data_IF_219116614162
#
_entry.id   IF_219116614162
#
_cell.length_a   1.000
_cell.length_b   1.000
_cell.length_c   1.000
_cell.angle_alpha   90.00
_cell.angle_beta   90.00
_cell.angle_gamma   90.00
#
_symmetry.space_group_name_H-M   'P 1'
#
loop_
_entity.id
_entity.type
_entity.pdbx_description
1 polymer ?
#
# COMPACT_ATOMS: atom_id res chain seq x y z
N UNK A 1 -3.21 -9.98 1.74
CA UNK A 1 -3.81 -8.56 1.64
C UNK A 1 -3.99 -8.04 0.87
N UNK A 2 -2.94 -7.55 0.76
CA UNK A 2 -2.82 -6.41 0.04
C UNK A 2 -3.65 -6.44 -1.51
N UNK A 3 -3.35 -6.94 -2.23
CA UNK A 3 -3.95 -7.38 -3.58
C UNK A 3 -5.27 -7.78 -3.71
N UNK A 4 -6.24 -8.67 -2.82
CA UNK A 4 -7.27 -8.35 -2.56
C UNK A 4 -8.12 -7.44 -2.22
N UNK A 5 -7.88 -6.42 -1.43
CA UNK A 5 -8.14 -5.22 -0.75
C UNK A 5 -7.90 -3.87 -1.96
N UNK A 6 -7.14 -3.83 -2.71
CA UNK A 6 -6.44 -2.93 -3.66
C UNK A 6 -7.55 -3.00 -4.90
N UNK A 7 -7.56 -4.52 -5.23
CA UNK A 7 -7.97 -4.99 -6.32
C UNK A 7 -9.64 -4.53 -6.22
N UNK A 8 -10.56 -4.47 -5.00
CA UNK A 8 -11.98 -4.40 -4.43
C UNK A 8 -11.76 -3.16 -4.28
N UNK A 9 -10.86 -2.00 -4.34
CA UNK A 9 -11.18 -0.53 -4.24
C UNK A 9 -11.02 -0.27 -5.22
N UNK A 10 -9.93 -0.52 -6.60
CA UNK A 10 -9.74 0.05 -8.26
C UNK A 10 -11.04 -0.96 -8.55
N UNK A 11 -12.15 -1.65 -7.90
CA UNK A 11 -13.25 -2.32 -8.96
C UNK A 11 -14.71 -1.38 -8.58
N UNK A 12 -14.45 -0.77 -7.39
CA UNK A 12 -15.31 0.31 -6.65
C UNK A 12 -15.09 1.81 -7.32
N UNK A 13 -13.59 2.39 -7.78
CA UNK A 13 -13.41 3.28 -8.30
C UNK A 13 -13.27 3.19 -9.83
N UNK A 14 -13.15 2.34 -10.48
CA UNK A 14 -13.60 1.64 -12.50
C UNK A 14 -15.01 2.26 -12.46
N UNK A 15 -15.70 1.69 -11.40
CA UNK A 15 -17.09 1.74 -11.77
C UNK A 15 -17.98 3.35 -11.51
N UNK A 16 -17.27 3.69 -11.18
CA UNK A 16 -17.13 5.44 -10.73
C UNK A 16 -16.76 6.24 -12.51
N UNK A 17 -15.55 5.90 -12.07
CA UNK A 17 -14.49 6.42 -12.89
C UNK A 17 -13.41 6.01 -14.46
N UNK A 18 -14.13 5.35 -15.09
CA UNK A 18 -13.69 3.89 -16.03
C UNK A 18 -12.68 4.56 -16.64
N UNK A 19 -12.11 5.98 -16.58
CA UNK A 19 -11.50 6.11 -17.21
C UNK A 19 -9.79 6.45 -16.36
N UNK A 20 -10.24 6.21 -15.23
CA UNK A 20 -8.55 5.98 -14.09
C UNK A 20 -7.74 4.99 -14.68
N UNK A 21 -6.72 4.91 -15.18
CA UNK A 21 -5.58 3.83 -14.71
C UNK A 21 -4.94 3.48 -14.08
N UNK A 22 -4.94 2.22 -13.50
CA UNK A 22 -4.43 1.72 -11.84
C UNK A 22 -3.22 0.98 -12.64
N UNK A 23 -2.48 1.03 -11.59
CA UNK A 23 -0.97 0.46 -11.63
C UNK A 23 -0.66 -0.01 -10.40
N UNK A 24 0.10 -1.55 -10.24
CA UNK A 24 0.83 -1.93 -9.21
C UNK A 24 2.01 -1.97 -9.66
N UNK A 25 2.73 -1.24 -9.29
CA UNK A 25 4.53 -1.92 -9.12
C UNK A 25 4.76 -3.53 -8.41
N UNK A 26 5.64 -3.96 -9.37
CA UNK A 26 6.01 -5.94 -8.68
C UNK A 26 7.22 -5.52 -7.91
N UNK A 27 7.55 -5.97 -6.71
CA UNK A 27 8.69 -6.20 -6.14
C UNK A 27 10.03 -7.12 -7.08
N UNK A 28 10.68 -6.99 -7.44
CA UNK A 28 11.75 -7.68 -8.12
C UNK A 28 11.76 -9.44 -7.86
N UNK A 29 11.51 -9.47 -6.51
CA UNK A 29 11.22 -10.97 -6.20
C UNK A 29 10.20 -11.35 -5.99
N UNK A 30 8.95 -10.77 -6.32
CA UNK A 30 8.04 -11.82 -6.25
C UNK A 30 7.62 -12.13 -7.93
N UNK A 31 7.27 -13.39 -7.55
CA UNK A 31 6.78 -14.00 -9.32
C UNK A 31 5.20 -13.81 -8.99
N UNK A 32 5.12 -13.03 -10.84
CA UNK A 32 3.88 -12.52 -11.29
C UNK A 32 2.47 -13.58 -10.90
N UNK A 33 2.52 -14.90 -11.27
CA UNK A 33 2.04 -16.53 -10.98
C UNK A 33 1.60 -16.38 -9.56
N UNK A 34 2.69 -16.06 -8.61
CA UNK A 34 2.48 -16.01 -6.91
C UNK A 34 1.67 -14.95 -6.92
N UNK A 35 1.91 -13.43 -7.51
CA UNK A 35 0.87 -12.52 -7.14
C UNK A 35 -0.09 -12.91 -7.83
N UNK A 36 -0.27 -13.61 -8.66
CA UNK A 36 -1.66 -13.58 -9.33
C UNK A 36 -3.01 -14.84 -8.34
N UNK A 37 -2.20 -15.65 -7.47
CA UNK A 37 -2.49 -16.38 -6.58
C UNK A 37 -3.37 -15.50 -5.84
N UNK A 38 -2.79 -14.68 -5.23
CA UNK A 38 -3.26 -14.01 -4.08
C UNK A 38 -4.56 -13.19 -4.43
N UNK A 39 -5.06 -12.82 -5.87
CA UNK A 39 -6.31 -12.57 -6.73
C UNK A 39 -7.61 -13.88 -6.98
N UNK A 40 -7.04 -15.02 -6.33
CA UNK A 40 -7.72 -16.06 -6.58
C UNK A 40 -8.60 -16.27 -5.40
N UNK A 41 -10.14 -16.57 -5.73
CA UNK A 41 -10.79 -16.79 -4.34
C UNK A 41 -10.56 -18.03 -3.71
N UNK A 42 -10.23 -19.09 -4.99
CA UNK A 42 -9.80 -20.54 -4.82
C UNK A 42 -9.13 -20.61 -3.79
N UNK A 43 -7.80 -19.64 -4.14
CA UNK A 43 -6.85 -20.31 -3.33
C UNK A 43 -6.13 -18.86 -2.37
N UNK A 44 -6.80 -17.73 -2.17
CA UNK A 44 -7.12 -17.11 -1.14
C UNK A 44 -8.44 -16.72 -0.71
N UNK A 45 -8.67 -17.27 0.74
CA UNK A 45 -9.63 -16.60 1.39
C UNK A 45 -9.82 -15.53 1.51
N UNK A 46 -8.92 -14.35 1.39
CA UNK A 46 -9.08 -13.47 1.89
C UNK A 46 -10.06 -12.24 0.78
N UNK A 47 -10.14 -12.79 -0.59
CA UNK A 47 -10.76 -12.29 -1.67
C UNK A 47 -11.93 -12.18 -1.27
N UNK A 48 -12.85 -12.94 -0.43
CA UNK A 48 -14.08 -12.93 -0.12
C UNK A 48 -14.24 -11.96 0.83
N UNK A 49 -13.49 -11.98 1.74
CA UNK A 49 -13.21 -11.23 2.99
C UNK A 49 -13.22 -9.44 2.66
N UNK A 50 -12.41 -9.23 1.35
CA UNK A 50 -12.32 -7.87 1.45
C UNK A 50 -12.78 -7.37 0.27
N UNK A 51 -13.91 -8.17 -0.83
CA UNK A 51 -14.85 -7.29 -1.29
C UNK A 51 -15.62 -8.56 -2.57
N UNK A 52 -14.63 -9.23 -2.51
CA UNK A 52 -14.67 -10.51 -3.69
C UNK A 52 -14.55 -10.30 -4.96
N UNK A 53 -13.20 -9.59 -5.47
CA UNK A 53 -12.92 -9.60 -6.47
C UNK A 53 -12.11 -9.69 -6.98
N UNK A 54 -12.00 -10.75 -7.99
CA UNK A 54 -10.81 -12.05 -8.90
C UNK A 54 -10.33 -11.12 -9.90
N UNK A 55 -9.07 -11.97 -10.33
CA UNK A 55 -8.36 -10.53 -11.40
C UNK A 55 -7.71 -11.80 -12.50
N UNK A 56 -7.64 -12.26 -13.37
CA UNK A 56 -6.82 -13.06 -14.03
C UNK A 56 -5.63 -11.93 -14.46
N UNK A 57 -4.53 -13.01 -14.13
CA UNK A 57 -3.53 -12.78 -15.01
C UNK A 57 -3.62 -12.59 -16.61
N UNK A 58 -2.85 -11.66 -17.11
CA UNK A 58 -2.71 -11.48 -18.33
C UNK A 58 -1.36 -11.13 -18.96
N UNK A 59 -0.90 -12.14 -19.46
CA UNK A 59 0.41 -11.53 -20.38
C UNK A 59 0.80 -11.16 -21.85
N UNK A 60 0.96 -9.80 -22.14
CA UNK A 60 0.86 -9.50 -23.54
C UNK A 60 1.57 -10.64 -24.27
N UNK A 61 1.08 -10.36 -25.66
CA UNK A 61 1.82 -11.37 -26.31
C UNK A 61 3.40 -10.17 -27.02
N UNK A 62 3.87 -9.44 -26.82
CA UNK A 62 4.84 -8.57 -26.42
C UNK A 62 4.95 -7.88 -25.54
N UNK A 63 5.59 -8.70 -24.52
CA UNK A 63 6.37 -8.20 -23.32
C UNK A 63 7.40 -7.13 -22.96
N UNK A 64 7.92 -6.63 -24.23
CA UNK A 64 9.21 -5.58 -24.49
C UNK A 64 8.36 -4.36 -24.28
N UNK A 65 7.33 -3.97 -25.08
CA UNK A 65 6.53 -2.94 -24.85
C UNK A 65 5.26 -2.57 -24.23
N UNK A 66 4.50 -3.94 -23.74
CA UNK A 66 3.45 -4.12 -23.12
C UNK A 66 3.81 -4.95 -21.52
N UNK A 67 2.80 -4.24 -20.85
CA UNK A 67 2.71 -4.65 -18.77
C UNK A 67 1.86 -5.83 -19.01
N UNK A 68 2.41 -6.70 -18.01
CA UNK A 68 1.31 -7.83 -17.94
C UNK A 68 0.25 -6.89 -16.96
N UNK A 69 -1.17 -7.16 -16.94
CA UNK A 69 -2.12 -7.01 -16.09
C UNK A 69 -3.02 -8.00 -15.65
N UNK A 70 -3.61 -7.69 -14.32
CA UNK A 70 -4.38 -8.11 -13.62
C UNK A 70 -6.00 -7.62 -14.60
N UNK A 71 -6.53 -8.45 -14.74
CA UNK A 71 -8.19 -8.30 -15.72
C UNK A 71 -8.99 -8.57 -14.75
N UNK A 72 -10.32 -7.75 -14.23
CA UNK A 72 -11.18 -8.66 -13.56
C UNK A 72 -12.57 -9.01 -14.46
N UNK A 73 -13.32 -9.66 -14.44
CA UNK A 73 -14.16 -10.13 -15.08
C UNK A 73 -15.47 -9.08 -15.48
N UNK A 74 -15.52 -7.76 -14.70
CA UNK A 74 -16.16 -6.70 -15.23
C UNK A 74 -15.44 -5.76 -16.10
N UNK A 75 -14.42 -6.39 -16.69
CA UNK A 75 -13.22 -5.75 -17.30
C UNK A 75 -12.45 -4.40 -16.60
N UNK A 76 -12.11 -4.33 -15.43
CA UNK A 76 -10.96 -3.72 -14.82
C UNK A 76 -9.70 -3.84 -15.34
N UNK A 77 -9.10 -3.44 -15.29
CA UNK A 77 -7.78 -3.58 -16.11
C UNK A 77 -6.94 -2.92 -15.02
N UNK A 78 -5.68 -3.75 -14.34
CA UNK A 78 -4.25 -2.85 -13.27
C UNK A 78 -3.57 -3.77 -13.63
N UNK A 79 -2.27 -2.72 -14.71
CA UNK A 79 -0.86 -2.53 -15.61
C UNK A 79 -0.24 -3.59 -13.87
N UNK A 80 0.72 -4.17 -14.12
CA UNK A 80 1.34 -5.33 -13.36
C UNK A 80 3.17 -3.94 -13.50
N UNK A 81 3.61 -3.75 -12.75
CA UNK A 81 5.06 -2.49 -13.59
C UNK A 81 6.17 -3.50 -12.85
N UNK A 82 6.73 -4.76 -13.77
CA UNK A 82 8.21 -5.03 -13.19
C UNK A 82 9.55 -4.38 -13.51
N UNK A 83 9.64 -3.74 -13.83
CA UNK A 83 10.42 -2.70 -14.38
C UNK A 83 10.69 -2.09 -13.08
N UNK A 84 11.69 -2.24 -12.31
CA UNK A 84 12.96 -1.54 -10.71
C UNK A 84 13.81 -0.73 -10.96
N UNK A 85 13.92 0.64 -10.53
CA UNK A 85 12.60 1.43 -10.25
C UNK A 85 11.77 2.41 -10.96
N UNK A 86 10.54 2.41 -10.77
CA UNK A 86 9.58 2.90 -11.43
C UNK A 86 9.49 4.46 -11.62
N UNK A 87 10.17 5.22 -10.89
CA UNK A 87 10.42 6.77 -10.31
C UNK A 87 9.52 7.61 -11.76
N UNK A 88 9.66 7.27 -12.75
CA UNK A 88 9.35 8.24 -14.24
C UNK A 88 7.83 7.66 -13.92
N UNK A 89 7.06 6.67 -13.37
CA UNK A 89 5.92 6.38 -13.66
C UNK A 89 5.40 6.81 -12.47
N UNK A 90 5.52 6.23 -11.51
CA UNK A 90 5.35 6.85 -10.12
C UNK A 90 4.64 8.19 -10.00
N UNK A 91 5.86 9.22 -10.47
CA UNK A 91 5.70 10.23 -10.90
C UNK A 91 4.36 11.27 -11.16
N UNK A 92 4.10 10.33 -11.80
CA UNK A 92 2.48 10.56 -12.89
C UNK A 92 1.72 10.26 -11.98
N UNK A 93 1.75 9.23 -10.99
CA UNK A 93 0.65 9.06 -10.45
C UNK A 93 -0.34 10.12 -9.84
N UNK A 94 -1.34 10.63 -9.43
CA UNK A 94 -1.93 11.23 -8.50
C UNK A 94 -2.58 11.05 -7.41
N UNK A 95 -1.99 9.85 -7.15
CA UNK A 95 -2.40 9.70 -5.76
C UNK A 95 -2.26 7.85 -5.48
N UNK A 96 -1.64 7.44 -4.80
CA UNK A 96 -1.12 6.02 -4.19
C UNK A 96 -1.93 5.53 -3.05
N UNK A 97 -2.13 4.33 -2.98
CA UNK A 97 -2.65 3.27 -2.01
C UNK A 97 -1.24 2.55 -1.36
N UNK A 98 -1.19 2.51 -0.48
CA UNK A 98 0.02 1.95 0.08
C UNK A 98 0.04 1.34 1.54
N UNK A 99 1.01 0.45 2.11
CA UNK A 99 1.26 -0.04 3.49
C UNK A 99 2.06 0.99 4.17
N UNK A 100 2.49 0.86 5.50
CA UNK A 100 3.40 0.91 6.37
C UNK A 100 4.64 0.55 5.76
N UNK A 101 6.21 1.17 6.00
CA UNK A 101 7.14 0.56 5.53
C UNK A 101 8.37 1.53 4.48
N UNK A 102 9.24 1.08 3.39
CA UNK A 102 9.74 1.70 3.12
C UNK A 102 9.41 2.34 1.79
N UNK A 103 7.77 2.00 1.03
CA UNK A 103 7.22 2.39 0.45
C UNK A 103 6.80 4.01 0.65
N UNK A 104 6.32 3.94 2.19
CA UNK A 104 5.96 5.58 2.53
C UNK A 104 7.29 6.53 2.36
N UNK A 105 8.19 5.94 2.54
CA UNK A 105 9.40 6.99 2.12
C UNK A 105 10.16 7.48 1.37
N UNK A 106 9.73 6.29 0.26
CA UNK A 106 9.43 6.14 -1.04
C UNK A 106 8.66 7.27 -1.96
N UNK A 107 7.63 7.23 -1.38
CA UNK A 107 6.55 8.09 -2.08
C UNK A 107 6.48 9.72 -1.49
N UNK A 108 6.86 9.35 -0.46
CA UNK A 108 7.41 11.21 0.51
C UNK A 108 8.63 11.38 0.21
N UNK A 109 9.89 11.30 -0.35
CA UNK A 109 10.27 11.77 -1.21
C UNK A 109 10.26 12.36 -2.25
N UNK A 110 9.23 11.66 -2.82
CA UNK A 110 8.70 11.76 -4.27
C UNK A 110 7.72 13.00 -4.24
N UNK A 111 7.18 12.84 -3.29
CA UNK A 111 6.12 14.04 -2.52
C UNK A 111 5.13 13.66 -3.61
N UNK A 112 4.91 12.15 -3.70
CA UNK A 112 3.56 11.61 -4.43
C UNK A 112 2.48 11.50 -3.36
N UNK A 113 0.92 12.02 -3.49
CA UNK A 113 -0.12 11.80 -2.40
C UNK A 113 -0.10 10.93 -2.07
N UNK A 114 -0.88 10.53 -1.04
CA UNK A 114 -0.69 8.82 -0.43
C UNK A 114 -1.82 8.62 0.90
N UNK A 115 -2.40 7.63 0.54
CA UNK A 115 -3.58 6.75 1.30
C UNK A 115 -2.53 5.46 2.30
N UNK A 116 -2.38 5.59 3.13
CA UNK A 116 -2.36 4.52 3.74
C UNK A 116 -2.79 3.43 4.10
N UNK A 117 -3.08 2.03 4.17
CA UNK A 117 -3.87 1.16 4.42
C UNK A 117 -3.69 0.33 5.82
N UNK A 118 -4.36 0.19 6.79
CA UNK A 118 -3.41 -0.99 7.76
C UNK A 118 -4.37 -1.80 8.54
N UNK A 119 -5.19 -2.74 7.47
CA UNK A 119 -6.29 -3.53 7.49
C UNK A 119 -6.19 -4.69 8.80
N UNK A 120 -6.91 -4.30 9.58
CA UNK A 120 -6.70 -5.12 10.81
C UNK A 120 -7.92 -6.28 10.58
N UNK A 121 -8.68 -6.55 9.63
CA UNK A 121 -9.40 -7.72 9.39
C UNK A 121 -9.08 -9.28 9.66
N UNK A 122 -7.67 -9.60 9.61
CA UNK A 122 -6.72 -10.58 9.99
C UNK A 122 -5.30 -10.43 11.13
N UNK A 123 -6.26 -9.57 12.28
CA UNK A 123 -4.78 -9.68 13.31
C UNK A 123 -5.11 -11.05 13.74
N UNK A 124 -5.75 -12.05 13.52
CA UNK A 124 -5.29 -13.41 13.75
C UNK A 124 -4.52 -14.12 12.62
N UNK A 125 -4.07 -13.07 11.65
CA UNK A 125 -2.96 -13.65 11.07
C UNK A 125 -1.72 -13.34 11.32
N UNK A 126 -2.15 -11.34 12.62
CA UNK A 126 -0.63 -11.59 13.29
C UNK A 126 -0.27 -12.87 14.70
N UNK A 127 -0.74 -13.65 15.02
CA UNK A 127 -0.43 -14.21 15.38
C UNK A 127 0.17 -15.98 15.09
N UNK A 128 0.55 -15.37 13.28
CA UNK A 128 1.99 -16.06 12.44
C UNK A 128 2.91 -14.78 12.90
N UNK A 129 3.21 -14.24 13.32
CA UNK A 129 4.55 -13.39 14.00
C UNK A 129 5.56 -14.94 14.13
N UNK A 130 6.90 -14.84 14.02
CA UNK A 130 7.28 -15.88 14.49
C UNK A 130 8.19 -15.45 15.85
N UNK A 131 8.25 -16.06 16.99
CA UNK A 131 8.50 -15.85 17.98
C UNK A 131 7.83 -15.77 18.87
N UNK A 132 8.44 -15.67 20.26
CA UNK A 132 7.93 -15.11 21.83
C UNK A 132 6.70 -14.50 21.68
N UNK A 133 5.59 -13.78 20.91
CA UNK A 133 5.12 -12.65 20.82
C UNK A 133 4.05 -13.74 19.92
N UNK A 134 4.27 -14.94 19.16
CA UNK A 134 3.27 -15.74 18.36
C UNK A 134 2.90 -16.97 19.82
N UNK A 135 3.60 -17.30 20.22
CA UNK A 135 3.54 -18.19 21.62
C UNK A 135 2.44 -17.45 22.14
N UNK A 136 2.85 -16.38 22.79
CA UNK A 136 1.37 -15.53 24.05
C UNK A 136 0.36 -15.49 22.98
N UNK A 137 0.36 -14.91 21.62
CA UNK A 137 -0.98 -14.85 21.21
C UNK A 137 -2.34 -16.18 21.24
N UNK A 138 -1.51 -17.55 20.69
CA UNK A 138 -2.22 -18.15 20.64
C UNK A 138 -2.42 -19.06 21.92
N UNK A 139 -2.05 -18.37 23.16
CA UNK A 139 -2.38 -19.13 24.96
C UNK A 139 -3.93 -18.67 24.60
N UNK A 140 -4.78 -19.85 25.45
CA UNK A 140 -6.51 -19.06 26.01
C UNK A 140 -6.63 -17.98 26.71
N UNK A 141 -7.35 -16.78 26.78
CA UNK A 141 -7.22 -16.08 27.81
C UNK A 141 -6.40 -15.04 27.09
N UNK A 142 -4.80 -15.14 27.03
CA UNK A 142 -4.34 -13.95 27.06
C UNK A 142 -3.89 -13.68 25.92
N UNK A 143 -4.34 -14.06 24.79
CA UNK A 143 -3.98 -13.55 23.24
C UNK A 143 -5.29 -12.53 23.23
N UNK A 144 -6.35 -12.60 23.50
CA UNK A 144 -7.38 -11.30 23.87
C UNK A 144 -7.14 -10.31 24.65
N UNK A 145 -6.22 -10.43 25.59
CA UNK A 145 -5.46 -9.34 26.31
C UNK A 145 -4.38 -8.32 25.95
N UNK A 146 -3.89 -9.45 25.17
CA UNK A 146 -2.27 -8.74 24.77
C UNK A 146 -3.06 -7.85 22.85
N UNK A 147 -3.95 -8.71 22.37
CA UNK A 147 -4.54 -8.02 21.08
C UNK A 147 -5.13 -6.53 21.75
N UNK A 148 -5.70 -6.37 22.80
CA UNK A 148 -6.30 -5.61 23.87
C UNK A 148 -5.28 -4.50 23.60
N UNK A 149 -4.18 -5.42 24.48
CA UNK A 149 -3.12 -3.82 24.56
C UNK A 149 -2.71 -3.47 23.67
N UNK A 150 -2.41 -3.66 22.23
CA UNK A 150 -1.70 -3.84 21.18
C UNK A 150 -2.70 -2.25 20.84
N UNK A 151 -3.96 -2.72 20.82
CA UNK A 151 -5.35 -1.95 20.19
C UNK A 151 -4.85 -0.77 20.86
N UNK A 152 -4.62 -0.84 22.34
CA UNK A 152 -4.77 0.09 23.34
C UNK A 152 -3.65 1.14 22.56
N UNK A 153 -2.60 0.03 22.78
CA UNK A 153 -1.12 0.92 22.48
C UNK A 153 -1.00 2.28 21.03
N UNK A 154 -1.51 1.40 20.29
CA UNK A 154 -2.16 1.98 18.83
C UNK A 154 -3.03 3.16 19.37
N UNK A 155 -4.06 3.00 19.55
CA UNK A 155 -5.37 3.95 19.86
C UNK A 155 -4.80 5.23 20.77
N UNK A 156 -3.73 5.30 21.99
CA UNK A 156 -2.90 5.91 22.91
C UNK A 156 -2.51 6.86 22.24
N UNK A 157 -1.09 6.28 21.44
CA UNK A 157 -0.08 7.23 21.09
C UNK A 157 0.68 7.98 19.76
N UNK A 158 -0.77 8.01 19.07
CA UNK A 158 -0.77 9.08 18.31
C UNK A 158 -0.43 8.14 17.01
N UNK A 159 -1.48 8.30 15.61
CA UNK A 159 -1.38 7.44 14.84
C UNK A 159 -0.20 7.86 13.70
N UNK A 160 1.01 7.76 13.53
CA UNK A 160 1.85 8.01 12.64
C UNK A 160 2.63 7.41 12.59
N UNK A 161 2.33 6.14 11.70
CA UNK A 161 2.81 4.91 11.16
C UNK A 161 3.55 5.27 9.97
N UNK A 162 3.30 5.97 9.10
CA UNK A 162 3.95 6.48 8.00
C UNK A 162 4.96 7.27 7.81
N UNK A 163 6.01 7.02 7.41
CA UNK A 163 7.54 7.71 7.30
C UNK A 163 7.08 9.72 7.40
N UNK A 164 6.28 9.74 6.50
CA UNK A 164 6.40 11.42 6.37
C UNK A 164 5.44 12.14 7.41
N UNK A 165 4.39 11.46 8.40
CA UNK A 165 3.87 11.58 9.13
C UNK A 165 4.41 11.37 11.03
N UNK A 166 5.60 10.85 10.74
CA UNK A 166 6.70 10.09 11.80
C UNK A 166 7.49 11.80 11.43
N UNK A 167 8.12 11.93 10.65
CA UNK A 167 9.08 13.32 9.70
C UNK A 167 8.05 14.48 10.28
N UNK A 168 7.06 14.83 9.93
CA UNK A 168 6.31 15.77 10.59
C UNK A 168 6.03 15.59 11.64
N UNK A 169 5.78 15.07 12.49
CA UNK A 169 4.98 14.42 13.45
C UNK A 169 3.95 14.94 13.73
N UNK A 170 3.11 14.82 12.68
CA UNK A 170 1.65 15.27 12.62
C UNK A 170 1.00 14.69 11.27
N UNK A 171 -0.17 14.51 11.05
CA UNK A 171 -0.86 13.66 9.88
C UNK A 171 -0.53 14.85 8.65
N UNK A 172 0.18 14.47 7.75
CA UNK A 172 0.32 14.66 5.99
C UNK A 172 -0.41 14.07 5.75
N UNK A 173 -0.16 12.62 5.78
CA UNK A 173 -1.19 11.58 4.99
C UNK A 173 -2.30 11.05 5.76
N UNK A 174 -3.29 10.59 5.08
CA UNK A 174 -4.51 9.65 5.74
C UNK A 174 -4.08 8.68 6.32
N UNK A 175 -4.07 7.77 7.57
CA UNK A 175 -3.95 6.53 8.00
C UNK A 175 -4.90 5.53 8.03
N UNK A 176 -5.45 5.06 7.53
CA UNK A 176 -6.78 4.05 7.40
C UNK A 176 -6.26 2.86 8.22
N UNK A 177 -6.72 2.65 9.63
CA UNK A 177 -6.50 1.49 10.70
C UNK A 177 -7.63 0.74 11.07
N UNK A 178 -7.94 -0.30 10.60
CA UNK A 178 -9.00 -1.04 11.02
C UNK A 178 -9.52 -2.46 10.22
N UNK A 179 -11.00 -2.60 10.83
CA UNK A 179 -11.92 -3.00 9.59
C UNK A 179 -11.91 -2.28 8.21
N UNK A 180 -10.98 -2.40 7.10
CA UNK A 180 -11.29 -1.37 5.88
C UNK A 180 -12.40 -2.09 4.91
N UNK A 181 -13.37 -1.20 4.67
CA UNK A 181 -14.48 -1.83 3.25
C UNK A 181 -13.64 -1.07 2.43
N UNK A 182 -13.88 -1.53 1.01
CA UNK A 182 -13.31 -1.52 -0.29
C UNK A 182 -13.79 0.13 -0.49
N UNK A 183 -15.36 0.05 0.01
CA UNK A 183 -16.02 1.15 -0.51
C UNK A 183 -15.91 2.19 -0.12
N UNK A 184 -15.25 2.30 1.40
CA UNK A 184 -15.35 2.84 2.11
C UNK A 184 -14.01 3.73 1.80
N UNK A 185 -13.04 3.27 1.42
CA UNK A 185 -11.67 3.78 0.92
C UNK A 185 -11.80 4.35 -0.42
N UNK A 186 -12.61 3.46 -0.83
CA UNK A 186 -12.76 4.27 -2.63
C UNK A 186 -12.93 5.72 -2.77
N UNK A 187 -14.42 5.81 -1.74
CA UNK A 187 -15.05 6.85 -1.21
C UNK A 187 -14.23 8.13 -1.23
N UNK A 188 -13.19 7.68 -0.08
CA UNK A 188 -12.30 8.47 0.27
C UNK A 188 -11.01 9.46 -0.80
N UNK A 189 -10.63 7.94 -1.40
CA UNK A 189 -9.98 7.93 -2.91
C UNK A 189 -10.52 9.15 -3.87
N UNK A 190 -11.92 9.01 -3.98
CA UNK A 190 -12.56 9.50 -4.95
C UNK A 190 -12.95 10.99 -4.61
N UNK A 191 -12.74 11.36 -2.73
CA UNK A 191 -13.35 12.73 -2.45
C UNK A 191 -11.61 12.94 -3.15
N UNK A 192 -10.68 12.93 -2.53
CA UNK A 192 -9.26 13.36 -3.10
C UNK A 192 -9.19 13.41 -4.67
N UNK A 193 -9.77 12.60 -5.41
CA UNK A 193 -9.68 12.77 -6.73
C UNK A 193 -10.73 13.96 -7.25
N UNK A 194 -11.17 14.26 -6.38
CA UNK A 194 -12.54 15.54 -6.99
C UNK A 194 -11.93 16.42 -5.98
N UNK A 195 -11.33 17.01 -5.73
CA UNK A 195 -10.67 17.93 -4.65
C UNK A 195 -8.62 18.12 -5.05
N UNK A 196 -8.33 18.27 -6.40
CA UNK A 196 -7.03 18.59 -7.05
C UNK A 196 -6.37 19.52 -5.89
N UNK A 197 -6.68 20.29 -5.33
CA UNK A 197 -5.97 21.07 -4.16
C UNK A 197 -5.63 20.59 -3.19
N UNK A 198 -6.26 19.55 -2.14
CA UNK A 198 -6.08 18.58 -1.19
C UNK A 198 -4.80 17.70 -1.27
N UNK A 199 -4.79 17.11 -3.02
CA UNK A 199 -3.15 16.45 -3.01
C UNK A 199 -2.21 17.63 -3.43
N UNK A 200 -2.70 18.48 -4.69
CA UNK A 200 -1.38 19.43 -4.31
C UNK A 200 -1.08 20.07 -2.54
N UNK A 201 -1.97 20.31 -1.74
CA UNK A 201 -1.39 20.38 -0.30
C UNK A 201 -0.45 19.47 0.35
N UNK A 202 -1.10 18.27 0.21
CA UNK A 202 -0.44 17.32 0.60
C UNK A 202 0.87 16.46 -0.12
N UNK A 203 0.67 17.14 -1.49
CA UNK A 203 2.03 17.14 -2.00
C UNK A 203 3.21 17.60 -1.56
N UNK A 204 2.98 19.14 -1.09
CA UNK A 204 4.19 20.68 -0.93
C UNK A 204 4.43 20.23 0.81
N UNK A 205 3.51 19.92 1.19
CA UNK A 205 3.31 19.42 3.13
C UNK A 205 4.69 18.05 2.95
N UNK A 206 4.43 16.97 1.86
CA UNK A 206 5.54 16.21 1.90
C UNK A 206 6.65 16.82 1.27
N UNK A 207 6.83 17.83 0.53
CA UNK A 207 7.98 18.16 -0.20
C UNK A 207 9.08 19.18 0.96
N UNK A 208 7.76 19.66 2.07
CA UNK A 208 8.43 20.23 2.98
C UNK A 208 9.21 19.44 4.45
N UNK A 209 8.84 17.95 4.26
CA UNK A 209 9.59 16.82 5.20
C UNK A 209 10.79 15.95 4.83
N UNK A 210 10.73 16.08 3.08
CA UNK A 210 11.61 15.09 2.85
C UNK A 210 12.81 15.49 3.08
N UNK A 211 14.02 14.68 2.86
CA UNK A 211 15.36 14.94 3.37
C UNK A 211 16.73 15.32 2.21
N UNK A 212 17.11 16.73 2.71
CA UNK A 212 17.60 17.28 2.03
C UNK A 212 18.27 16.37 0.73
N UNK A 213 18.71 16.54 -0.41
CA UNK A 213 19.30 15.94 -1.31
C UNK A 213 21.12 15.91 -0.73
N UNK A 214 21.68 14.24 -1.68
CA UNK A 214 22.74 14.35 -1.09
C UNK A 214 23.02 13.22 -0.63
N UNK A 215 22.14 12.18 0.02
CA UNK A 215 22.32 11.14 0.67
C UNK A 215 23.78 10.22 0.04
N UNK A 216 23.64 10.05 -1.26
CA UNK A 216 24.64 9.05 -2.25
C UNK A 216 26.01 9.75 -1.64
N UNK A 217 26.09 11.02 -1.58
CA UNK A 217 27.25 11.93 -1.79
C UNK A 217 27.85 11.29 0.04
N UNK A 218 27.28 11.85 0.83
CA UNK A 218 27.09 11.70 2.10
C UNK A 218 28.09 10.16 2.43
N UNK A 219 27.21 9.21 1.80
CA UNK A 219 27.62 7.79 2.07
C UNK A 219 28.77 7.68 1.50
N UNK A 220 29.10 7.91 0.37
CA UNK A 220 31.12 7.71 -0.31
C UNK A 220 31.73 9.04 0.00
N UNK A 221 31.50 9.75 1.15
CA UNK A 221 32.27 10.54 1.84
C UNK A 221 31.85 9.49 3.24
N UNK A 222 31.56 8.35 3.49
CA UNK A 222 31.60 7.90 4.58
C UNK A 222 32.41 7.06 3.90
N UNK A 223 31.82 6.26 2.96
CA UNK A 223 33.16 4.75 2.72
C UNK A 223 34.19 5.41 2.17
N UNK A 224 34.53 6.57 1.83
CA UNK A 224 35.62 6.90 1.38
C UNK A 224 37.24 7.67 3.21
N UNK A 225 36.05 7.82 3.63
CA UNK A 225 36.54 7.75 5.02
C UNK A 225 36.96 6.67 6.55
N UNK A 226 36.63 5.36 5.86
CA UNK A 226 36.92 4.11 6.10
C UNK A 226 37.80 3.20 5.63
N UNK A 227 38.36 3.91 4.66
CA UNK A 227 39.18 3.34 3.44
C UNK A 227 40.79 4.42 4.33
#
# INVERSE_FOLDING_TARGET
LGVPLTLAIAQHLHKIRPQTRFIIPVAPTVELSALASFANSQKNPAVQKMGGVEAKLLIPPNPETENPKFVTPTGLEVELITRTPAYDLLSQCRLCLTTVGANTAELGSLAIPMIVLLPTQQLDIMRAWDGLPGLLANLPGVGAAFAAGINWLVLRKGKLFAWPNIWAKQEIVPELVGKLKAETVAELVLDFLSHPEKLAEMSDRLRSVRGQPGAAQQLAEIVLSLL
#
